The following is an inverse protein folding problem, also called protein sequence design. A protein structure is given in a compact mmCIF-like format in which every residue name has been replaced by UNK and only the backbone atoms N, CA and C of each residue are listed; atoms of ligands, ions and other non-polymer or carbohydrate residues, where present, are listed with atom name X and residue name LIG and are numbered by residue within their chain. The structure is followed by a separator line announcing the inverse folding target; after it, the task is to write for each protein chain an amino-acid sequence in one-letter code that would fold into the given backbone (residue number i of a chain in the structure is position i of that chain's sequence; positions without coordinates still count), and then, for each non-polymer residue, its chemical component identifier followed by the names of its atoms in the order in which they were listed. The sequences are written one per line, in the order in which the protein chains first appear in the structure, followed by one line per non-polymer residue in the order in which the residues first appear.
data_IF_685785670889
#
_entry.id   IF_685785670889
#
_cell.length_a   1.000
_cell.length_b   1.000
_cell.length_c   1.000
_cell.angle_alpha   90.00
_cell.angle_beta   90.00
_cell.angle_gamma   90.00
#
_symmetry.space_group_name_H-M   'P 1'
#
loop_
_entity.id
_entity.type
_entity.pdbx_description
1 polymer ?
#
# COMPACT_ATOMS: atom_id res chain seq x y z
N UNK A 1 -58.45 2.22 -27.62
CA UNK A 1 -57.12 1.79 -28.62
C UNK A 1 -56.42 1.22 -27.71
N UNK A 2 -56.03 -0.09 -27.50
CA UNK A 2 -55.04 -0.68 -26.52
C UNK A 2 -53.63 -0.71 -27.29
N UNK A 3 -52.63 -0.17 -26.92
CA UNK A 3 -51.15 -0.03 -27.78
C UNK A 3 -50.52 -1.31 -26.91
N UNK A 4 -50.56 -2.29 -27.75
CA UNK A 4 -49.50 -3.23 -26.55
C UNK A 4 -48.20 -2.97 -26.97
N UNK A 5 -47.41 -2.86 -26.49
CA UNK A 5 -45.87 -2.83 -26.16
C UNK A 5 -45.37 -3.89 -26.42
N UNK A 6 -44.86 -4.55 -27.16
CA UNK A 6 -43.87 -5.30 -27.56
C UNK A 6 -42.68 -5.39 -26.75
N UNK A 7 -42.57 -5.97 -26.09
CA UNK A 7 -40.85 -6.26 -25.29
C UNK A 7 -40.19 -7.25 -26.06
N UNK A 8 -39.57 -6.16 -27.19
CA UNK A 8 -38.32 -7.27 -27.71
C UNK A 8 -37.16 -7.83 -26.98
N UNK A 9 -37.66 -8.58 -26.47
CA UNK A 9 -36.63 -9.50 -26.13
C UNK A 9 -35.42 -10.49 -27.47
N UNK A 10 -34.05 -9.59 -27.10
CA UNK A 10 -32.62 -9.86 -28.08
C UNK A 10 -32.40 -11.10 -27.85
N UNK A 11 -33.15 -12.04 -28.53
CA UNK A 11 -32.31 -13.31 -28.37
C UNK A 11 -30.75 -13.41 -29.18
N UNK A 12 -29.93 -12.99 -28.76
CA UNK A 12 -28.71 -13.45 -28.76
C UNK A 12 -28.31 -14.44 -29.94
N UNK A 13 -28.15 -14.98 -30.59
CA UNK A 13 -27.69 -16.13 -31.33
C UNK A 13 -26.36 -16.59 -30.78
N UNK A 14 -26.25 -17.34 -30.34
CA UNK A 14 -25.17 -18.42 -29.86
C UNK A 14 -24.68 -19.20 -30.92
N UNK A 15 -23.40 -18.23 -31.83
CA UNK A 15 -22.78 -18.74 -32.88
C UNK A 15 -22.11 -20.03 -32.38
N UNK A 16 -21.93 -21.29 -31.98
CA UNK A 16 -21.69 -22.49 -32.26
C UNK A 16 -20.50 -22.82 -32.92
N UNK A 17 -18.94 -22.54 -32.38
CA UNK A 17 -18.11 -22.64 -33.39
C UNK A 17 -17.55 -24.51 -33.14
N UNK A 18 -16.78 -24.87 -33.91
CA UNK A 18 -16.89 -26.64 -33.93
C UNK A 18 -15.82 -26.98 -32.63
N UNK A 19 -16.60 -28.00 -31.84
CA UNK A 19 -16.36 -29.28 -30.57
C UNK A 19 -14.72 -28.82 -30.25
N UNK A 20 -14.16 -28.34 -30.09
CA UNK A 20 -12.69 -28.65 -29.10
C UNK A 20 -14.02 -29.08 -27.78
N UNK A 21 -13.35 -30.14 -27.22
CA UNK A 21 -14.12 -30.97 -25.96
C UNK A 21 -14.09 -30.44 -24.67
N UNK A 22 -14.90 -28.99 -24.83
CA UNK A 22 -15.75 -28.03 -24.02
C UNK A 22 -16.75 -29.27 -23.22
N UNK A 23 -16.17 -30.07 -22.29
CA UNK A 23 -17.03 -30.68 -21.20
C UNK A 23 -16.99 -30.21 -20.15
N UNK A 24 -18.64 -29.94 -19.52
CA UNK A 24 -19.37 -29.39 -18.52
C UNK A 24 -18.95 -28.03 -18.10
N UNK A 25 -18.26 -27.13 -19.09
CA UNK A 25 -18.53 -25.59 -19.24
C UNK A 25 -20.18 -25.05 -19.59
N UNK A 26 -20.15 -24.44 -18.53
CA UNK A 26 -21.53 -23.21 -17.82
C UNK A 26 -21.36 -21.92 -18.17
N UNK A 27 -22.42 -21.53 -18.78
CA UNK A 27 -22.67 -19.88 -19.19
C UNK A 27 -24.00 -19.37 -18.70
N UNK A 28 -24.45 -18.55 -18.05
CA UNK A 28 -25.61 -17.65 -17.69
C UNK A 28 -25.52 -16.64 -17.90
N UNK A 29 -26.00 -16.16 -19.19
CA UNK A 29 -26.46 -14.56 -19.05
C UNK A 29 -28.09 -14.12 -18.80
N UNK A 30 -28.10 -13.19 -17.80
CA UNK A 30 -29.45 -12.75 -18.33
C UNK A 30 -29.25 -11.04 -18.29
N UNK A 31 -29.65 -10.54 -19.12
CA UNK A 31 -30.23 -8.97 -19.62
C UNK A 31 -31.26 -8.83 -19.38
N UNK A 32 -31.50 -7.42 -18.68
CA UNK A 32 -32.67 -6.42 -18.58
C UNK A 32 -32.35 -5.17 -19.12
N UNK A 33 -32.96 -4.50 -19.84
CA UNK A 33 -32.85 -3.14 -20.39
C UNK A 33 -32.64 -2.91 -22.36
N UNK A 34 -31.52 -2.18 -22.39
CA UNK A 34 -32.06 -1.71 -23.61
C UNK A 34 -30.26 -2.04 -23.91
N UNK A 35 -29.77 -2.00 -25.54
CA UNK A 35 -28.33 -2.43 -25.90
C UNK A 35 -27.40 -2.99 -24.91
N UNK A 36 -27.49 -3.73 -23.90
CA UNK A 36 -26.52 -4.73 -23.07
C UNK A 36 -25.74 -5.17 -24.29
N UNK A 37 -24.71 -5.28 -24.36
CA UNK A 37 -24.16 -6.54 -24.62
C UNK A 37 -22.93 -7.11 -23.73
N UNK A 38 -23.03 -8.60 -24.05
CA UNK A 38 -22.45 -9.64 -23.49
C UNK A 38 -21.41 -10.87 -24.11
N UNK A 39 -20.32 -10.99 -24.43
CA UNK A 39 -19.60 -12.27 -24.75
C UNK A 39 -18.99 -13.04 -23.89
N UNK A 40 -19.15 -14.09 -24.01
CA UNK A 40 -18.66 -15.37 -23.11
C UNK A 40 -17.98 -16.57 -24.38
N UNK A 41 -16.46 -16.25 -23.70
CA UNK A 41 -15.82 -17.39 -24.46
C UNK A 41 -15.37 -18.42 -23.28
N UNK A 42 -15.64 -19.76 -23.81
CA UNK A 42 -15.12 -20.66 -22.49
C UNK A 42 -14.56 -22.02 -23.67
N UNK A 43 -13.03 -22.11 -23.17
CA UNK A 43 -12.34 -23.10 -24.16
C UNK A 43 -11.63 -24.24 -22.95
N UNK A 44 -11.95 -25.53 -22.87
CA UNK A 44 -11.43 -25.88 -21.51
C UNK A 44 -12.39 -26.95 -21.15
N UNK A 45 -12.33 -27.08 -19.79
CA UNK A 45 -13.58 -27.94 -18.90
C UNK A 45 -13.72 -27.30 -17.80
N UNK A 46 -15.21 -27.59 -17.80
CA UNK A 46 -15.60 -27.58 -16.06
C UNK A 46 -15.97 -25.57 -15.75
N UNK A 47 -15.62 -25.12 -16.63
CA UNK A 47 -15.56 -23.41 -16.04
C UNK A 47 -17.33 -23.25 -16.27
N UNK A 48 -17.53 -21.89 -15.32
CA UNK A 48 -18.64 -21.22 -15.39
C UNK A 48 -18.61 -20.07 -15.16
N UNK A 49 -19.60 -19.21 -15.99
CA UNK A 49 -19.81 -18.07 -16.14
C UNK A 49 -21.29 -17.53 -15.98
N UNK A 50 -21.22 -16.38 -15.05
CA UNK A 50 -22.53 -15.63 -14.72
C UNK A 50 -22.15 -14.39 -15.13
N UNK A 51 -23.35 -13.62 -16.32
CA UNK A 51 -23.19 -12.63 -16.18
C UNK A 51 -25.05 -12.14 -16.28
N UNK A 52 -25.15 -10.92 -15.51
CA UNK A 52 -26.48 -10.19 -14.77
C UNK A 52 -26.13 -9.07 -15.32
N UNK A 53 -26.96 -8.24 -16.52
CA UNK A 53 -26.66 -6.64 -16.75
C UNK A 53 -28.35 -6.67 -16.27
N UNK A 54 -28.24 -5.16 -15.38
CA UNK A 54 -29.65 -4.79 -15.13
C UNK A 54 -29.44 -3.35 -15.43
N UNK A 55 -30.22 -2.33 -16.81
CA UNK A 55 -29.83 -1.13 -17.33
C UNK A 55 -29.87 -1.21 -18.89
N UNK A 56 -28.71 -0.36 -19.05
CA UNK A 56 -28.72 0.01 -20.78
C UNK A 56 -27.58 0.31 -20.65
N UNK A 57 -26.64 0.23 -21.94
CA UNK A 57 -25.28 -0.03 -22.19
C UNK A 57 -24.23 -0.59 -22.11
N UNK A 58 -24.89 -1.63 -21.13
CA UNK A 58 -23.90 -2.34 -20.13
C UNK A 58 -22.88 -2.95 -21.09
N UNK A 59 -21.79 -3.62 -20.86
CA UNK A 59 -20.76 -4.14 -21.53
C UNK A 59 -19.92 -4.90 -20.49
N UNK A 60 -20.43 -6.38 -20.74
CA UNK A 60 -19.22 -7.77 -20.43
C UNK A 60 -18.91 -8.88 -21.24
N UNK A 61 -17.72 -8.89 -20.98
CA UNK A 61 -16.51 -9.85 -21.79
C UNK A 61 -16.04 -10.83 -20.84
N UNK A 62 -16.35 -12.16 -20.90
CA UNK A 62 -15.65 -13.14 -19.90
C UNK A 62 -14.82 -13.85 -21.20
N UNK A 63 -13.67 -14.63 -21.10
CA UNK A 63 -12.92 -15.03 -21.49
C UNK A 63 -12.58 -15.81 -20.70
N UNK A 64 -12.74 -17.39 -20.57
CA UNK A 64 -12.37 -18.67 -20.13
C UNK A 64 -11.76 -19.56 -20.57
N UNK A 65 -10.21 -19.71 -20.70
CA UNK A 65 -9.23 -20.69 -21.44
C UNK A 65 -8.92 -21.91 -20.01
N UNK A 66 -8.86 -23.35 -19.93
CA UNK A 66 -8.40 -23.94 -19.19
C UNK A 66 -9.29 -24.74 -18.19
N UNK A 67 -9.45 -24.95 -17.05
CA UNK A 67 -10.22 -26.01 -16.22
C UNK A 67 -10.72 -25.26 -15.16
N UNK A 68 -11.86 -25.27 -14.63
CA UNK A 68 -12.56 -25.35 -13.60
C UNK A 68 -12.76 -23.67 -13.29
N UNK A 69 -12.47 -23.14 -14.09
CA UNK A 69 -12.81 -21.37 -14.07
C UNK A 69 -13.81 -20.90 -13.39
N UNK A 70 -14.15 -19.72 -12.74
CA UNK A 70 -15.42 -19.37 -12.24
C UNK A 70 -15.24 -17.79 -12.40
N UNK A 71 -16.40 -17.28 -12.79
CA UNK A 71 -16.56 -15.88 -13.44
C UNK A 71 -18.18 -15.30 -12.70
N UNK A 72 -17.76 -14.48 -12.18
CA UNK A 72 -19.42 -13.74 -11.77
C UNK A 72 -19.23 -12.04 -12.33
N UNK A 73 -20.63 -11.93 -12.98
CA UNK A 73 -20.11 -10.55 -13.79
C UNK A 73 -21.39 -9.97 -13.15
N UNK A 74 -21.56 -8.51 -12.42
CA UNK A 74 -23.33 -8.13 -12.07
C UNK A 74 -23.15 -6.47 -12.35
N UNK A 75 -23.68 -6.65 -13.32
CA UNK A 75 -23.73 -4.81 -13.51
C UNK A 75 -25.44 -4.68 -13.11
N UNK A 76 -25.55 -3.76 -12.17
CA UNK A 76 -27.20 -3.07 -11.91
C UNK A 76 -27.24 -1.43 -12.48
N UNK A 77 -26.77 -1.26 -13.30
CA UNK A 77 -26.54 0.31 -13.66
C UNK A 77 -26.37 0.32 -15.38
N UNK A 78 -26.37 1.37 -15.94
CA UNK A 78 -26.42 1.97 -17.29
C UNK A 78 -24.85 2.33 -17.65
N UNK A 79 -24.40 1.83 -18.57
CA UNK A 79 -22.63 2.21 -18.91
C UNK A 79 -21.99 1.53 -18.65
N UNK A 80 -21.92 0.96 -17.43
CA UNK A 80 -20.92 -0.48 -16.70
C UNK A 80 -19.88 -0.91 -17.73
N UNK A 81 -18.78 -1.10 -17.58
CA UNK A 81 -17.70 -2.24 -18.64
C UNK A 81 -16.93 -3.08 -17.41
N UNK A 82 -17.36 -4.19 -18.08
CA UNK A 82 -16.50 -5.11 -17.32
C UNK A 82 -15.82 -6.79 -18.14
N UNK A 83 -14.79 -6.79 -17.82
CA UNK A 83 -13.34 -7.75 -18.42
C UNK A 83 -13.26 -8.55 -17.81
N UNK A 84 -13.31 -9.82 -17.90
CA UNK A 84 -12.93 -10.92 -17.39
C UNK A 84 -12.08 -11.93 -18.42
N UNK A 85 -10.82 -12.19 -18.19
CA UNK A 85 -9.86 -13.06 -18.81
C UNK A 85 -9.18 -14.12 -17.77
N UNK A 86 -9.68 -15.17 -17.46
CA UNK A 86 -8.87 -16.49 -16.97
C UNK A 86 -8.53 -16.99 -17.68
N UNK A 87 -7.11 -18.19 -17.67
CA UNK A 87 -6.55 -19.11 -18.28
C UNK A 87 -5.82 -19.40 -16.96
N UNK A 88 -5.79 -20.95 -17.24
CA UNK A 88 -5.28 -22.31 -16.45
C UNK A 88 -5.91 -23.13 -15.60
N UNK A 89 -6.07 -22.91 -14.47
CA UNK A 89 -7.25 -23.92 -13.49
C UNK A 89 -7.32 -22.91 -12.31
N UNK A 90 -8.83 -23.18 -11.94
CA UNK A 90 -9.08 -22.69 -10.68
C UNK A 90 -9.10 -21.12 -10.22
N UNK A 91 -9.53 -20.93 -11.35
CA UNK A 91 -9.34 -19.28 -10.81
C UNK A 91 -10.88 -18.44 -10.45
N UNK A 92 -10.78 -17.90 -9.76
CA UNK A 92 -12.16 -17.37 -9.74
C UNK A 92 -12.07 -15.73 -9.18
N UNK A 93 -13.02 -15.04 -10.61
CA UNK A 93 -13.67 -13.27 -10.61
C UNK A 93 -14.94 -13.28 -9.87
N UNK A 94 -14.93 -12.19 -9.31
CA UNK A 94 -16.23 -11.58 -8.87
C UNK A 94 -16.15 -10.00 -9.23
N UNK A 95 -17.30 -9.34 -10.10
CA UNK A 95 -17.14 -8.09 -10.29
C UNK A 95 -18.71 -7.51 -10.38
N UNK A 96 -18.88 -6.80 -9.45
CA UNK A 96 -20.10 -6.16 -9.01
C UNK A 96 -19.53 -4.49 -9.10
N UNK A 97 -20.92 -4.10 -10.06
CA UNK A 97 -20.95 -2.55 -10.68
C UNK A 97 -22.49 -2.38 -10.43
N UNK A 98 -22.49 -1.21 -9.15
CA UNK A 98 -23.69 -0.51 -8.96
C UNK A 98 -23.75 0.67 -9.64
N UNK A 99 -22.87 1.26 -10.22
CA UNK A 99 -22.66 2.50 -11.05
C UNK A 99 -21.95 2.41 -12.49
N UNK A 100 -22.13 3.13 -13.31
CA UNK A 100 -20.73 3.53 -14.66
C UNK A 100 -19.57 3.41 -14.45
N UNK A 101 -18.93 2.22 -14.25
CA UNK A 101 -17.76 1.87 -14.08
C UNK A 101 -16.93 0.72 -14.91
N UNK A 102 -15.45 1.08 -14.48
CA UNK A 102 -14.44 -0.11 -15.69
C UNK A 102 -14.06 -0.80 -14.69
N UNK A 103 -13.97 -2.20 -14.69
CA UNK A 103 -13.51 -3.29 -13.90
C UNK A 103 -13.03 -4.11 -15.24
N UNK A 104 -11.96 -4.75 -14.58
CA UNK A 104 -10.73 -5.67 -15.63
C UNK A 104 -10.16 -6.77 -14.62
N UNK A 105 -10.53 -8.02 -14.98
CA UNK A 105 -9.80 -8.90 -14.25
C UNK A 105 -9.08 -9.83 -15.29
N UNK A 106 -8.08 -10.18 -15.08
CA UNK A 106 -6.99 -11.29 -15.72
C UNK A 106 -6.13 -12.17 -14.17
N UNK A 107 -6.59 -13.33 -14.72
CA UNK A 107 -6.18 -14.03 -13.95
C UNK A 107 -5.21 -15.26 -14.86
N UNK A 108 -4.01 -15.31 -14.21
CA UNK A 108 -3.81 -17.02 -14.71
C UNK A 108 -2.64 -17.35 -13.78
N UNK A 109 -3.23 -18.45 -13.74
CA UNK A 109 -2.14 -19.66 -12.71
C UNK A 109 -2.79 -21.11 -13.24
N UNK A 110 -1.67 -22.00 -12.60
CA UNK A 110 -1.91 -23.53 -12.83
C UNK A 110 -1.94 -23.94 -11.29
N UNK A 111 -3.27 -24.31 -10.39
CA UNK A 111 -2.82 -25.26 -9.02
C UNK A 111 -1.46 -26.20 -8.99
N UNK A 112 -0.76 -25.85 -8.17
CA UNK A 112 0.25 -26.89 -8.40
C UNK A 112 0.49 -27.92 -7.09
N UNK A 113 -1.26 -27.94 -6.33
CA UNK A 113 -1.43 -28.76 -5.48
C UNK A 113 -2.42 -29.72 -6.08
N UNK A 114 -1.47 -30.66 -6.73
CA UNK A 114 -1.87 -31.83 -7.57
C UNK A 114 -2.78 -32.71 -6.26
N UNK A 115 -4.10 -32.52 -5.68
CA UNK A 115 -4.67 -33.29 -4.97
C UNK A 115 -5.53 -32.51 -3.80
N UNK A 116 -5.55 -31.35 -3.76
CA UNK A 116 -7.32 -30.41 -3.07
C UNK A 116 -8.35 -30.28 -3.78
N UNK A 117 -9.10 -30.51 -2.98
CA UNK A 117 -10.42 -30.83 -3.94
C UNK A 117 -10.81 -28.87 -4.47
N UNK A 118 -11.01 -28.38 -5.75
CA UNK A 118 -11.34 -27.62 -6.24
C UNK A 118 -11.64 -26.53 -5.58
N UNK A 119 -13.14 -27.13 -4.76
CA UNK A 119 -14.47 -26.00 -4.42
C UNK A 119 -13.51 -25.12 -3.00
N UNK A 120 -12.60 -25.83 -2.36
CA UNK A 120 -12.22 -25.52 -0.98
C UNK A 120 -11.28 -24.04 -1.24
N UNK A 121 -10.39 -23.92 -2.03
CA UNK A 121 -9.86 -22.82 -2.06
C UNK A 121 -9.33 -22.65 -4.14
N UNK A 122 -9.69 -21.60 -4.38
CA UNK A 122 -9.96 -21.08 -5.64
C UNK A 122 -8.27 -20.71 -5.92
N UNK A 123 -7.09 -20.88 -7.10
CA UNK A 123 -5.95 -20.68 -7.05
C UNK A 123 -5.78 -19.22 -7.34
N UNK A 124 -6.46 -18.71 -8.10
CA UNK A 124 -6.32 -16.94 -7.33
C UNK A 124 -8.07 -16.46 -7.03
N UNK A 125 -8.03 -15.29 -6.96
CA UNK A 125 -9.33 -14.69 -6.44
C UNK A 125 -9.15 -13.52 -6.45
N UNK A 126 -10.37 -12.96 -7.20
CA UNK A 126 -10.28 -11.59 -7.30
C UNK A 126 -12.01 -11.03 -6.96
N UNK A 127 -12.26 -9.90 -6.03
CA UNK A 127 -13.49 -9.41 -6.10
C UNK A 127 -13.35 -8.12 -6.34
N UNK A 128 -14.00 -7.62 -7.09
CA UNK A 128 -14.52 -5.62 -7.62
C UNK A 128 -15.79 -5.76 -6.83
N UNK A 129 -15.90 -4.72 -6.23
CA UNK A 129 -17.10 -4.01 -5.86
C UNK A 129 -16.74 -2.64 -6.29
N UNK A 130 -17.75 -1.71 -7.32
CA UNK A 130 -17.91 -0.66 -7.79
C UNK A 130 -19.06 0.18 -7.87
N UNK A 131 -19.03 1.51 -6.74
CA UNK A 131 -20.75 1.91 -6.85
C UNK A 131 -20.20 2.99 -6.96
N UNK A 132 -19.24 3.95 -7.25
CA UNK A 132 -19.02 5.29 -7.58
C UNK A 132 -19.12 5.35 -9.14
N UNK A 133 -19.45 6.36 -9.85
CA UNK A 133 -19.73 6.73 -11.12
C UNK A 133 -18.54 7.11 -11.52
N UNK A 134 -17.56 6.75 -12.73
CA UNK A 134 -16.05 6.95 -13.28
C UNK A 134 -15.59 6.16 -12.31
N UNK A 135 -15.35 5.15 -11.61
CA UNK A 135 -14.21 4.19 -10.83
C UNK A 135 -13.84 3.02 -12.12
N UNK A 136 -12.50 3.15 -11.60
CA UNK A 136 -11.93 2.04 -12.57
C UNK A 136 -10.98 1.09 -12.09
N UNK A 137 -11.15 0.08 -12.02
CA UNK A 137 -10.50 -1.05 -11.22
C UNK A 137 -9.48 -2.54 -12.20
N UNK A 138 -8.54 -2.32 -12.19
CA UNK A 138 -7.60 -3.42 -13.20
C UNK A 138 -6.98 -4.24 -12.11
N UNK A 139 -7.43 -5.45 -12.08
CA UNK A 139 -6.30 -6.86 -11.29
C UNK A 139 -6.01 -7.41 -12.55
N UNK A 140 -4.67 -7.65 -12.26
CA UNK A 140 -4.02 -8.72 -12.87
C UNK A 140 -3.11 -9.57 -11.74
N UNK A 141 -3.30 -11.04 -11.74
CA UNK A 141 -2.92 -12.34 -10.52
C UNK A 141 -2.57 -12.80 -11.56
N UNK A 142 -1.08 -13.46 -11.36
CA UNK A 142 -0.21 -14.40 -12.07
C UNK A 142 0.39 -15.42 -10.85
N UNK A 143 0.04 -17.01 -11.13
CA UNK A 143 0.69 -17.79 -10.23
C UNK A 143 -0.41 -18.40 -9.40
N UNK A 144 -0.08 -18.34 -7.90
CA UNK A 144 -1.35 -19.40 -7.06
C UNK A 144 -1.49 -18.80 -6.08
N UNK A 145 -3.03 -18.70 -5.84
CA UNK A 145 -3.40 -18.73 -4.82
C UNK A 145 -3.49 -17.19 -4.04
N UNK A 146 -3.21 -16.32 -4.99
CA UNK A 146 -3.70 -15.04 -4.85
C UNK A 146 -4.73 -14.30 -5.08
N UNK A 147 -4.64 -13.37 -3.52
CA UNK A 147 -6.35 -12.84 -3.48
C UNK A 147 -6.32 -11.10 -3.42
N UNK A 148 -7.22 -10.68 -4.26
CA UNK A 148 -7.30 -9.49 -4.31
C UNK A 148 -8.91 -9.19 -3.83
N UNK A 149 -9.25 -7.72 -3.13
CA UNK A 149 -10.37 -7.24 -3.25
C UNK A 149 -10.06 -5.61 -3.02
N UNK A 150 -10.82 -5.05 -4.42
CA UNK A 150 -11.19 -3.90 -4.49
C UNK A 150 -12.60 -3.26 -4.53
N UNK A 151 -12.60 -2.37 -3.17
CA UNK A 151 -14.26 -1.39 -2.93
C UNK A 151 -13.86 -0.23 -3.45
N UNK A 152 -14.53 0.12 -4.40
CA UNK A 152 -14.47 2.22 -4.87
C UNK A 152 -16.03 2.41 -4.59
N UNK A 153 -16.12 3.47 -3.98
CA UNK A 153 -17.75 3.90 -3.26
C UNK A 153 -18.00 5.42 -4.40
N UNK A 154 -16.85 6.20 -5.27
CA UNK A 154 -16.67 7.37 -5.49
C UNK A 154 -15.69 7.10 -6.97
N UNK A 155 -15.67 8.31 -8.13
CA UNK A 155 -14.27 7.63 -8.80
C UNK A 155 -13.23 8.34 -8.65
N UNK A 156 -12.82 6.60 -8.41
CA UNK A 156 -11.61 6.17 -7.80
C UNK A 156 -10.67 5.34 -8.76
N UNK A 157 -9.16 5.60 -8.85
CA UNK A 157 -8.74 4.47 -9.64
C UNK A 157 -7.89 3.25 -8.61
N UNK A 158 -7.88 2.11 -9.07
CA UNK A 158 -7.11 0.61 -8.32
C UNK A 158 -6.64 -0.01 -9.60
N UNK A 159 -5.49 0.01 -9.45
CA UNK A 159 -4.52 -1.06 -9.95
C UNK A 159 -3.88 -2.22 -8.95
N UNK A 160 -3.61 -3.73 -9.19
CA UNK A 160 -3.27 -4.30 -8.64
C UNK A 160 -2.76 -5.45 -9.23
N UNK A 161 -1.22 -5.92 -9.36
CA UNK A 161 -0.77 -6.61 -10.26
C UNK A 161 -0.24 -7.69 -8.80
N UNK A 162 -0.41 -9.11 -8.45
CA UNK A 162 0.25 -9.96 -7.79
C UNK A 162 0.97 -11.16 -8.78
N UNK A 163 2.01 -11.36 -8.49
CA UNK A 163 2.64 -12.34 -9.32
C UNK A 163 3.60 -13.44 -8.30
N UNK A 164 3.18 -14.48 -8.45
CA UNK A 164 4.22 -15.45 -7.32
C UNK A 164 2.98 -16.11 -6.40
N UNK A 165 2.87 -17.13 -5.36
CA UNK A 165 1.97 -17.26 -4.23
C UNK A 165 1.64 -16.31 -3.05
N UNK A 166 0.42 -16.77 -2.66
CA UNK A 166 -0.19 -16.30 -1.43
C UNK A 166 -0.26 -14.67 -1.26
N UNK A 167 0.16 -14.00 -2.63
CA UNK A 167 -0.16 -12.38 -2.37
C UNK A 167 -1.68 -12.34 -1.91
N UNK A 168 -2.29 -11.67 -0.82
CA UNK A 168 -3.08 -10.54 -0.66
C UNK A 168 -2.87 -9.33 -0.46
N UNK A 169 -3.89 -8.85 -1.12
CA UNK A 169 -4.56 -7.24 -1.67
C UNK A 169 -5.83 -6.76 -1.19
N UNK A 170 -5.81 -5.84 -0.42
CA UNK A 170 -7.48 -4.77 -0.24
C UNK A 170 -6.92 -3.44 -0.41
N UNK A 171 -7.88 -2.65 -1.59
CA UNK A 171 -8.12 -1.81 -1.75
C UNK A 171 -9.62 -0.76 -1.27
N UNK A 172 -9.45 -0.10 -0.21
CA UNK A 172 -10.68 0.44 -0.34
C UNK A 172 -11.12 2.16 -0.41
N UNK A 173 -10.98 2.37 -1.42
CA UNK A 173 -11.34 3.63 -1.90
C UNK A 173 -12.68 4.67 -2.06
N UNK A 174 -12.80 5.77 -0.84
CA UNK A 174 -14.20 6.61 -0.43
C UNK A 174 -14.12 7.93 -1.06
N UNK A 175 -13.49 8.17 -1.63
CA UNK A 175 -13.04 9.48 -2.69
C UNK A 175 -13.08 9.86 -3.71
N UNK A 176 -13.31 10.79 -4.41
CA UNK A 176 -13.42 10.78 -5.76
C UNK A 176 -11.96 11.27 -5.98
N UNK A 177 -11.27 10.56 -7.27
CA UNK A 177 -9.94 10.96 -7.70
C UNK A 177 -8.41 10.43 -6.41
N UNK A 178 -9.20 9.33 -5.60
CA UNK A 178 -7.98 8.98 -5.11
C UNK A 178 -7.66 7.79 -6.06
N UNK A 179 -6.02 7.45 -5.67
CA UNK A 179 -5.64 6.64 -6.51
C UNK A 179 -4.47 5.35 -6.01
N UNK A 180 -4.67 4.14 -6.04
CA UNK A 180 -4.15 3.28 -5.76
C UNK A 180 -3.59 2.23 -6.49
N UNK A 181 -2.32 1.86 -6.09
CA UNK A 181 -1.27 0.55 -6.96
C UNK A 181 -0.65 -0.05 -5.81
N UNK A 182 -1.12 -1.48 -5.99
CA UNK A 182 -0.71 -2.56 -5.51
C UNK A 182 0.52 -3.22 -6.44
N UNK A 183 1.53 -3.60 -6.05
CA UNK A 183 2.83 -4.38 -6.98
C UNK A 183 3.18 -5.70 -6.17
N UNK A 184 2.67 -6.90 -6.00
CA UNK A 184 3.39 -7.82 -5.08
C UNK A 184 3.68 -9.52 -5.94
N UNK A 185 5.03 -9.24 -5.62
CA UNK A 185 5.86 -10.22 -6.08
C UNK A 185 6.99 -11.36 -5.24
N UNK A 186 7.13 -12.10 -5.93
CA UNK A 186 8.18 -12.87 -5.29
C UNK A 186 7.69 -14.78 -5.53
N UNK A 187 8.38 -15.73 -4.94
CA UNK A 187 8.42 -16.82 -5.64
C UNK A 187 7.58 -17.65 -4.45
N UNK A 188 7.69 -17.27 -3.02
CA UNK A 188 6.85 -17.58 -1.95
C UNK A 188 6.70 -16.35 -0.95
N UNK A 189 4.93 -15.82 -1.70
CA UNK A 189 5.12 -14.71 -0.73
C UNK A 189 4.00 -14.49 -0.43
N UNK A 190 3.63 -14.66 0.78
CA UNK A 190 2.83 -14.23 1.79
C UNK A 190 2.09 -12.49 1.58
N UNK A 191 2.54 -11.98 0.88
CA UNK A 191 3.06 -10.57 0.95
C UNK A 191 0.93 -10.13 1.29
N UNK A 192 1.05 -8.91 2.21
CA UNK A 192 -0.23 -8.60 2.34
C UNK A 192 -0.51 -6.78 2.39
N UNK A 193 -1.27 -6.44 1.98
CA UNK A 193 -1.32 -4.80 1.47
C UNK A 193 -2.67 -5.07 1.84
N UNK A 194 -2.78 -3.37 2.56
CA UNK A 194 -3.87 -2.77 2.86
C UNK A 194 -3.51 -1.48 2.46
N UNK A 195 -4.75 -0.75 1.46
CA UNK A 195 -4.97 0.62 1.07
C UNK A 195 -6.25 1.14 1.54
N UNK A 196 -6.59 1.79 2.59
CA UNK A 196 -7.48 2.98 3.17
C UNK A 196 -7.54 4.10 2.52
N UNK A 197 -8.27 4.73 1.63
CA UNK A 197 -8.36 5.82 1.34
C UNK A 197 -9.47 6.92 0.91
N UNK A 198 -9.97 7.54 2.03
CA UNK A 198 -10.89 8.31 1.78
C UNK A 198 -10.45 9.63 1.94
N UNK A 199 -9.32 10.42 1.43
CA UNK A 199 -9.37 11.76 0.71
C UNK A 199 -8.76 10.96 -0.83
N UNK A 200 -9.08 12.50 -2.12
CA UNK A 200 -8.43 12.56 -3.18
C UNK A 200 -6.42 12.38 -3.10
N UNK A 201 -5.99 11.13 -2.72
CA UNK A 201 -4.74 11.02 -2.99
C UNK A 201 -4.42 9.97 -3.55
N UNK A 202 -2.69 9.60 -2.98
CA UNK A 202 -1.79 7.98 -4.00
C UNK A 202 -1.42 7.41 -3.35
N UNK A 203 -1.59 6.24 -2.83
CA UNK A 203 -0.93 5.25 -2.12
C UNK A 203 -0.66 4.34 -3.44
N UNK A 204 1.22 3.87 -3.22
CA UNK A 204 1.37 2.82 -4.14
C UNK A 204 2.43 2.16 -2.80
N UNK A 205 2.16 0.97 -3.38
CA UNK A 205 2.84 -0.55 -2.22
C UNK A 205 3.46 -1.64 -3.56
N UNK A 206 4.95 -1.20 -3.55
CA UNK A 206 5.39 -2.35 -3.82
C UNK A 206 6.46 -3.67 -3.04
N UNK A 207 5.99 -4.96 -2.95
CA UNK A 207 6.42 -5.52 -2.40
C UNK A 207 6.91 -6.71 -3.34
N UNK A 208 8.51 -7.59 -2.88
CA UNK A 208 8.82 -8.39 -3.33
C UNK A 208 9.30 -9.36 -2.27
N UNK A 209 9.33 -10.49 -2.30
CA UNK A 209 9.54 -11.41 -1.30
C UNK A 209 10.98 -12.57 -1.74
N UNK A 210 11.66 -12.38 -1.26
CA UNK A 210 13.06 -13.26 -1.89
C UNK A 210 13.60 -14.38 -1.19
N UNK A 211 12.77 -14.42 -0.20
CA UNK A 211 13.04 -16.15 0.50
C UNK A 211 12.30 -17.32 0.20
N UNK A 212 13.22 -18.71 0.32
CA UNK A 212 12.49 -19.85 -0.42
C UNK A 212 12.08 -20.65 0.68
N UNK A 213 12.03 -20.75 1.53
CA UNK A 213 11.49 -21.79 2.25
C UNK A 213 10.55 -21.83 3.66
N UNK A 214 9.68 -20.78 4.06
CA UNK A 214 8.85 -21.01 4.86
C UNK A 214 7.72 -20.60 5.08
N UNK A 215 6.69 -20.68 4.86
CA UNK A 215 5.42 -20.44 5.32
C UNK A 215 4.89 -20.08 7.04
N UNK A 216 5.30 -19.32 7.49
CA UNK A 216 5.10 -19.13 8.65
C UNK A 216 4.22 -17.91 9.33
N UNK A 217 5.18 -17.11 8.42
CA UNK A 217 4.33 -15.27 8.83
C UNK A 217 4.39 -14.75 7.74
N UNK A 218 4.18 -13.82 7.53
CA UNK A 218 3.67 -12.56 5.83
C UNK A 218 5.06 -12.03 5.88
N UNK A 219 5.32 -12.53 4.72
CA UNK A 219 6.56 -12.10 4.38
C UNK A 219 6.56 -10.67 3.81
N UNK A 220 5.93 -9.74 3.59
CA UNK A 220 5.75 -8.26 3.87
C UNK A 220 4.80 -7.84 4.16
N UNK A 221 4.66 -7.05 5.11
CA UNK A 221 3.02 -6.63 4.97
C UNK A 221 2.97 -5.12 5.27
N UNK A 222 2.10 -3.83 4.62
CA UNK A 222 2.37 -2.62 4.38
C UNK A 222 0.52 -2.22 4.62
N UNK A 223 0.57 -1.45 5.59
CA UNK A 223 -1.11 -0.64 5.84
C UNK A 223 -0.91 0.58 5.74
N UNK A 224 -1.74 1.52 4.26
CA UNK A 224 -1.80 2.70 4.06
C UNK A 224 -3.30 3.67 4.22
N UNK A 225 -3.06 3.97 4.95
CA UNK A 225 -4.67 4.58 5.72
C UNK A 225 -4.11 6.55 5.27
N UNK A 226 -4.98 6.65 4.38
CA UNK A 226 -5.79 8.58 4.03
C UNK A 226 -6.35 8.60 3.84
N UNK A 227 -6.81 9.96 5.00
CA UNK A 227 -8.08 10.75 4.92
C UNK A 227 -8.14 11.29 4.22
N UNK A 228 -7.24 12.26 4.11
CA UNK A 228 -7.15 13.55 3.85
C UNK A 228 -6.77 14.18 1.95
N UNK A 229 -6.68 14.86 1.29
CA UNK A 229 -6.63 15.44 -0.33
C UNK A 229 -5.07 15.54 -0.32
N UNK A 230 -4.87 14.90 -1.37
CA UNK A 230 -3.48 15.64 -1.78
C UNK A 230 -2.24 14.65 -1.55
N UNK A 231 -2.47 14.10 0.04
CA UNK A 231 -1.79 12.91 0.54
C UNK A 231 -1.07 11.89 -0.40
N UNK A 232 0.21 11.47 -0.23
CA UNK A 232 0.99 10.86 -1.19
C UNK A 232 2.01 9.33 -0.24
N UNK A 233 1.62 8.37 -0.47
CA UNK A 233 2.17 7.31 0.31
C UNK A 233 2.44 6.11 -0.39
N UNK A 234 4.31 5.80 -0.43
CA UNK A 234 4.84 4.96 -1.07
C UNK A 234 5.60 4.15 0.03
N UNK A 235 4.89 2.98 -0.34
CA UNK A 235 5.98 1.73 0.23
C UNK A 235 6.66 0.71 -0.82
N UNK A 236 7.94 0.44 -0.46
CA UNK A 236 8.57 -0.40 -1.13
C UNK A 236 9.73 -1.64 -0.30
N UNK A 237 9.21 -2.72 -0.31
CA UNK A 237 9.72 -3.85 0.83
C UNK A 237 10.13 -4.60 -0.06
N UNK A 238 11.34 -5.28 0.19
CA UNK A 238 12.11 -5.79 -0.82
C UNK A 238 12.70 -6.69 0.55
N UNK A 239 13.13 -8.46 0.82
CA UNK A 239 13.29 -9.41 1.43
C UNK A 239 12.11 -9.66 2.51
N UNK A 240 12.29 -10.39 3.39
CA UNK A 240 11.16 -10.93 4.31
C UNK A 240 10.69 -10.22 5.58
N UNK A 241 9.63 -9.81 6.33
CA UNK A 241 8.89 -10.16 7.74
C UNK A 241 8.94 -8.53 7.80
N UNK A 242 9.24 -7.62 6.62
CA UNK A 242 9.09 -5.89 6.67
C UNK A 242 7.88 -5.48 6.87
N UNK A 243 7.59 -5.02 7.89
CA UNK A 243 5.93 -3.95 8.37
C UNK A 243 6.23 -2.24 7.94
N UNK A 244 5.35 -2.28 7.48
CA UNK A 244 4.86 -0.67 7.02
C UNK A 244 3.90 -0.01 7.71
N UNK A 245 3.47 0.97 8.23
CA UNK A 245 2.54 1.21 8.78
C UNK A 245 2.31 2.68 8.46
N UNK A 246 1.68 3.85 7.61
CA UNK A 246 1.60 4.88 7.12
C UNK A 246 0.43 4.74 7.26
N UNK A 247 -0.04 6.30 8.42
CA UNK A 247 -1.20 7.23 8.25
C UNK A 247 -1.20 8.34 8.13
N UNK A 248 -1.82 9.02 7.53
CA UNK A 248 -2.02 10.44 6.75
C UNK A 248 -2.82 11.41 6.87
N UNK A 249 -3.20 11.82 7.95
CA UNK A 249 -4.86 12.62 8.57
C UNK A 249 -4.75 14.13 7.99
N UNK A 250 -3.70 14.41 7.55
CA UNK A 250 -3.54 15.82 6.81
C UNK A 250 -3.77 16.23 5.32
N UNK A 251 -4.04 17.31 5.12
CA UNK A 251 -3.72 17.27 3.55
C UNK A 251 -2.37 17.51 2.89
N UNK A 252 -1.96 17.01 1.83
CA UNK A 252 -0.58 17.38 1.05
C UNK A 252 0.50 16.55 2.08
N UNK A 253 0.16 15.57 2.72
CA UNK A 253 1.83 15.01 3.32
C UNK A 253 2.14 14.08 2.58
N UNK A 254 3.46 13.82 2.68
CA UNK A 254 4.84 12.75 1.97
C UNK A 254 5.05 11.81 2.92
N UNK A 255 4.92 10.40 2.49
CA UNK A 255 5.48 9.36 3.50
C UNK A 255 5.54 7.99 2.41
N UNK A 256 7.69 8.18 2.51
CA UNK A 256 8.07 7.44 1.49
C UNK A 256 8.57 6.41 2.87
N UNK A 257 8.82 4.96 2.33
CA UNK A 257 9.30 3.75 3.36
C UNK A 257 9.76 3.24 2.03
N UNK A 258 11.07 2.54 2.70
CA UNK A 258 11.91 1.66 1.82
C UNK A 258 12.73 1.00 2.71
N UNK A 259 12.07 -0.34 2.67
CA UNK A 259 12.58 -1.57 3.56
C UNK A 259 13.41 -2.70 2.66
N UNK A 260 14.70 -2.67 2.96
CA UNK A 260 15.39 -3.71 2.17
C UNK A 260 15.99 -4.81 3.51
N UNK A 261 16.03 -6.05 3.42
CA UNK A 261 16.07 -6.77 4.50
C UNK A 261 15.21 -7.81 5.03
N UNK A 262 15.21 -7.71 6.03
CA UNK A 262 14.58 -8.70 7.12
C UNK A 262 14.26 -8.54 8.42
N UNK A 263 12.74 -8.25 8.60
CA UNK A 263 12.48 -7.92 9.80
C UNK A 263 11.98 -6.37 10.15
N UNK A 264 12.12 -5.65 9.44
CA UNK A 264 12.31 -4.30 9.28
C UNK A 264 10.84 -3.61 9.36
N UNK A 265 10.80 -2.99 10.67
CA UNK A 265 9.59 -1.96 11.32
C UNK A 265 9.79 -0.41 10.65
N UNK A 266 8.38 -0.09 10.21
CA UNK A 266 8.24 1.51 10.29
C UNK A 266 6.90 1.74 10.46
N UNK A 267 6.78 2.65 10.95
CA UNK A 267 5.35 3.80 11.03
C UNK A 267 5.72 5.03 11.15
N UNK A 268 4.78 5.38 10.24
CA UNK A 268 4.35 6.97 10.02
C UNK A 268 3.65 6.96 10.47
N UNK A 269 3.40 8.35 11.40
CA UNK A 269 1.84 8.92 11.59
C UNK A 269 2.02 10.53 10.66
N UNK A 270 0.91 11.33 10.23
CA UNK A 270 1.53 13.27 9.86
C UNK A 270 -0.23 13.26 10.07
N UNK A 271 -0.55 14.13 10.80
CA UNK A 271 -1.76 14.39 11.47
C UNK A 271 -1.93 15.93 11.41
N UNK A 272 -1.21 16.90 10.70
CA UNK A 272 -0.88 18.41 10.85
C UNK A 272 -2.36 19.28 9.58
N UNK A 273 -2.68 20.54 10.15
CA UNK A 273 -3.18 20.88 8.77
C UNK A 273 -2.10 21.34 7.58
N UNK A 274 -2.03 20.59 7.09
CA UNK A 274 -1.42 20.97 5.76
C UNK A 274 -1.75 22.18 5.05
N UNK A 275 -0.84 23.42 5.84
CA UNK A 275 -0.95 24.53 5.30
C UNK A 275 0.10 24.77 4.06
N UNK A 276 0.20 25.71 3.37
CA UNK A 276 1.18 25.74 2.33
C UNK A 276 2.85 25.16 2.29
N UNK A 277 2.60 23.74 1.99
CA UNK A 277 3.53 22.55 2.50
C UNK A 277 3.35 21.53 3.28
N UNK A 278 2.94 20.37 3.04
CA UNK A 278 2.75 19.14 2.99
C UNK A 278 3.93 18.49 3.97
N UNK A 279 3.36 17.29 5.17
CA UNK A 279 4.88 16.96 6.14
C UNK A 279 5.46 16.06 5.41
N UNK A 280 6.73 15.87 5.40
CA UNK A 280 7.51 14.34 4.98
C UNK A 280 8.19 13.89 5.46
N UNK A 281 7.57 12.49 5.55
CA UNK A 281 8.68 11.53 6.08
C UNK A 281 9.40 10.70 5.09
N UNK A 282 10.36 10.39 5.42
CA UNK A 282 11.43 9.58 4.53
C UNK A 282 12.09 8.67 5.24
N UNK A 283 11.76 6.92 5.17
CA UNK A 283 12.17 6.29 6.56
C UNK A 283 12.94 4.99 5.50
N UNK A 284 14.53 4.95 5.43
CA UNK A 284 15.21 3.97 4.30
C UNK A 284 15.73 2.75 5.47
N UNK A 285 15.10 1.63 5.41
CA UNK A 285 16.17 0.52 6.28
C UNK A 285 16.96 -0.62 5.32
N UNK A 286 18.06 -0.25 5.63
CA UNK A 286 18.25 -1.11 4.61
C UNK A 286 19.16 -2.78 5.45
N UNK A 287 19.05 -2.64 6.10
CA UNK A 287 19.88 -3.60 7.54
C UNK A 287 18.71 -4.72 7.80
N UNK A 288 18.78 -5.55 9.26
CA UNK A 288 17.90 -6.16 9.43
C UNK A 288 17.63 -5.67 10.70
N UNK A 289 15.98 -6.27 11.30
CA UNK A 289 15.00 -5.70 12.37
C UNK A 289 15.34 -4.61 13.23
N UNK A 290 15.63 -3.42 12.02
CA UNK A 290 15.36 -2.17 12.30
C UNK A 290 14.14 -1.68 12.21
N UNK A 291 14.08 -0.71 13.60
CA UNK A 291 12.62 -0.43 14.13
C UNK A 291 12.74 1.20 13.47
N UNK A 292 11.66 2.02 13.07
CA UNK A 292 11.21 3.72 13.23
C UNK A 292 9.98 3.96 13.36
N UNK A 293 10.38 5.14 13.82
CA UNK A 293 8.45 6.04 14.24
C UNK A 293 8.59 7.08 13.94
N UNK A 294 8.35 7.99 12.85
CA UNK A 294 8.01 9.04 12.80
C UNK A 294 6.68 9.92 12.87
N UNK A 295 6.50 10.18 13.94
CA UNK A 295 4.87 11.45 14.22
C UNK A 295 5.01 12.55 13.85
N UNK A 296 4.87 13.33 12.95
CA UNK A 296 4.42 14.71 12.63
C UNK A 296 3.21 15.43 12.64
N UNK A 297 3.06 16.24 13.47
CA UNK A 297 1.65 16.88 13.83
C UNK A 297 1.37 18.68 13.47
N UNK A 298 2.95 19.14 13.59
CA UNK A 298 2.87 20.55 13.25
C UNK A 298 1.99 21.09 12.09
N UNK A 299 1.39 22.62 11.79
CA UNK A 299 0.71 23.05 11.04
C UNK A 299 1.53 23.93 9.81
N UNK A 300 2.87 23.21 9.58
CA UNK A 300 3.62 23.65 8.49
C UNK A 300 4.30 22.49 8.23
N UNK A 301 5.06 22.30 7.08
CA UNK A 301 6.03 21.63 6.32
C UNK A 301 7.57 20.61 7.67
N UNK A 302 7.23 19.93 8.01
CA UNK A 302 7.95 19.60 8.67
C UNK A 302 8.87 18.26 8.07
N UNK A 303 10.03 17.98 8.31
CA UNK A 303 11.01 17.10 7.67
C UNK A 303 11.49 15.61 8.25
N UNK A 304 11.15 14.56 7.87
CA UNK A 304 11.69 13.64 8.75
C UNK A 304 12.69 12.51 8.02
N UNK A 305 14.05 12.46 8.03
CA UNK A 305 14.46 11.16 7.44
C UNK A 305 15.23 10.37 8.30
N UNK A 306 15.04 9.35 8.03
CA UNK A 306 15.46 8.38 9.06
C UNK A 306 16.24 6.85 8.16
N UNK A 307 17.33 6.83 8.10
CA UNK A 307 18.34 6.36 7.20
C UNK A 307 18.92 5.34 8.29
N UNK A 308 18.59 3.95 8.28
CA UNK A 308 18.89 2.51 8.74
C UNK A 308 20.07 1.74 7.66
N UNK A 309 21.39 1.82 7.57
CA UNK A 309 22.05 1.83 6.54
C UNK A 309 21.94 -0.16 6.77
N UNK A 310 22.66 -0.69 5.50
CA UNK A 310 22.87 -2.20 5.62
C UNK A 310 23.55 -2.65 6.13
N UNK A 311 24.38 -2.44 7.12
CA UNK A 311 25.63 -2.54 8.15
C UNK A 311 24.67 -2.91 9.74
N UNK A 312 23.15 -1.68 9.80
CA UNK A 312 22.97 -1.82 10.86
C UNK A 312 22.06 -3.34 11.06
N UNK A 313 21.47 -3.34 12.33
CA UNK A 313 21.29 -4.49 13.02
C UNK A 313 20.32 -3.82 13.96
N UNK A 314 18.72 -4.61 14.03
CA UNK A 314 18.26 -3.97 15.72
C UNK A 314 18.23 -2.46 15.62
N UNK A 315 18.87 -1.78 14.78
CA UNK A 315 18.69 0.29 15.05
C UNK A 315 17.32 0.24 15.21
N UNK A 316 17.15 1.69 15.99
CA UNK A 316 15.82 1.49 16.68
C UNK A 316 15.83 3.69 16.50
N UNK A 317 15.00 3.84 16.01
CA UNK A 317 14.75 5.54 15.86
C UNK A 317 13.42 5.79 16.14
N UNK A 318 13.01 6.80 16.55
CA UNK A 318 11.74 7.47 17.01
C UNK A 318 12.08 9.51 16.64
N UNK A 319 11.24 9.67 16.08
CA UNK A 319 11.17 11.40 15.41
C UNK A 319 9.58 11.80 15.56
N UNK A 320 9.64 12.69 16.45
CA UNK A 320 8.63 13.29 17.02
C UNK A 320 8.62 14.83 16.52
N UNK A 321 7.92 15.42 15.85
CA UNK A 321 7.87 16.73 15.34
C UNK A 321 6.72 17.04 15.46
N UNK A 322 6.48 18.47 16.57
CA UNK A 322 4.93 18.95 16.18
C UNK A 322 4.80 20.83 16.70
N UNK A 323 6.11 20.70 15.95
CA UNK A 323 6.47 22.73 15.80
C UNK A 323 6.50 22.47 14.21
N UNK A 324 6.34 23.80 13.90
CA UNK A 324 6.79 23.89 12.57
C UNK A 324 7.77 24.56 11.65
N UNK A 325 8.29 23.99 10.51
CA UNK A 325 8.86 23.89 9.61
C UNK A 325 10.28 23.04 10.07
N UNK A 326 10.19 21.78 11.24
CA UNK A 326 11.57 21.56 11.46
C UNK A 326 12.28 20.54 10.84
N UNK A 327 13.56 20.25 10.87
CA UNK A 327 13.94 18.43 10.38
C UNK A 327 14.89 18.19 11.42
N UNK A 328 14.29 16.87 11.02
CA UNK A 328 15.00 15.80 11.84
C UNK A 328 15.88 14.97 10.38
N UNK A 329 16.65 14.63 10.61
CA UNK A 329 18.00 13.78 10.07
C UNK A 329 18.51 12.48 11.15
N UNK A 330 18.10 11.29 10.84
CA UNK A 330 18.70 10.32 11.58
C UNK A 330 19.71 9.48 10.80
N UNK A 331 20.72 8.93 10.96
CA UNK A 331 21.48 7.84 10.43
C UNK A 331 22.12 6.93 11.08
N UNK A 332 21.87 6.26 10.90
CA UNK A 332 22.09 4.51 12.00
C UNK A 332 23.43 3.54 11.37
N UNK A 333 24.35 3.32 11.06
CA UNK A 333 25.13 2.70 10.70
C UNK A 333 25.37 1.43 11.49
N UNK A 334 25.62 1.28 12.83
CA UNK A 334 25.86 0.59 13.54
C UNK A 334 24.62 -0.22 14.35
N UNK A 335 25.56 -1.62 14.87
CA UNK A 335 24.41 -2.52 15.50
C UNK A 335 23.51 -1.83 16.54
N UNK A 336 22.13 -1.86 17.11
CA UNK A 336 21.94 -1.93 18.31
C UNK A 336 21.97 -0.15 18.80
N UNK A 337 22.08 0.50 17.49
CA UNK A 337 22.16 2.04 17.51
C UNK A 337 20.60 2.50 18.09
N UNK A 338 20.39 3.62 18.65
CA UNK A 338 18.97 3.75 19.20
C UNK A 338 19.48 5.59 18.96
N UNK A 339 18.08 6.05 18.20
CA UNK A 339 17.97 7.19 18.36
C UNK A 339 16.97 7.98 18.82
N UNK A 340 16.65 9.02 19.63
CA UNK A 340 15.28 9.74 19.67
C UNK A 340 15.51 10.90 19.49
N UNK A 341 14.59 12.16 18.57
CA UNK A 341 14.55 13.13 18.45
C UNK A 341 13.50 13.56 18.38
N UNK A 342 13.56 14.90 19.46
CA UNK A 342 11.63 15.14 20.27
C UNK A 342 12.38 16.65 19.51
N UNK A 343 11.00 17.38 18.63
CA UNK A 343 10.75 18.73 18.56
C UNK A 343 9.68 19.24 18.39
N UNK A 344 9.54 20.25 19.30
CA UNK A 344 8.02 20.56 20.32
C UNK A 344 8.32 21.35 20.46
N UNK A 345 7.49 22.95 19.85
CA UNK A 345 7.74 23.78 19.95
C UNK A 345 6.39 24.64 19.59
N UNK A 346 6.21 26.11 20.15
CA UNK A 346 4.87 26.52 19.76
C UNK A 346 5.03 27.12 18.64
N UNK A 347 3.47 26.65 17.52
CA UNK A 347 3.72 26.97 16.38
C UNK A 347 3.69 28.27 16.08
N UNK A 348 4.76 28.98 15.99
CA UNK A 348 5.20 30.33 15.02
C UNK A 348 4.69 30.57 13.46
N UNK A 349 3.39 31.11 13.51
CA UNK A 349 2.96 31.30 12.26
C UNK A 349 3.61 32.08 11.36
N UNK A 350 4.86 31.93 11.05
CA UNK A 350 5.11 32.44 10.01
C UNK A 350 6.87 31.80 9.13
N UNK A 351 6.88 31.42 7.90
CA UNK A 351 8.12 30.97 7.52
C UNK A 351 9.23 31.75 7.95
N UNK A 352 10.07 30.93 8.64
CA UNK A 352 11.61 31.62 9.10
C UNK A 352 11.91 31.49 10.93
N UNK A 353 10.95 31.73 11.67
CA UNK A 353 11.17 31.95 12.97
C UNK A 353 10.30 30.77 14.13
N UNK A 354 10.28 29.25 13.51
CA UNK A 354 10.43 28.37 14.31
C UNK A 354 11.55 27.08 13.97
N UNK A 355 12.02 27.16 12.98
CA UNK A 355 12.30 25.67 12.12
C UNK A 355 13.58 24.94 13.57
N UNK A 356 13.50 23.75 13.90
CA UNK A 356 14.50 23.34 14.81
C UNK A 356 15.14 22.35 13.60
N UNK A 357 15.92 21.84 14.08
CA UNK A 357 17.33 21.12 13.07
C UNK A 357 17.69 20.19 14.37
N UNK A 358 17.87 19.31 14.17
CA UNK A 358 17.90 17.72 14.65
C UNK A 358 18.94 16.96 13.30
N UNK A 359 19.69 16.67 13.88
CA UNK A 359 21.07 15.74 12.98
C UNK A 359 21.76 14.84 13.82
N UNK A 360 21.12 12.90 13.89
CA UNK A 360 22.18 12.13 14.50
C UNK A 360 22.61 11.02 13.40
N UNK A 361 24.10 11.12 13.85
CA UNK A 361 24.96 10.42 12.98
C UNK A 361 25.69 9.00 14.00
N UNK A 362 25.30 8.08 13.70
CA UNK A 362 25.65 6.37 14.65
C UNK A 362 26.30 5.38 14.04
N UNK A 363 27.49 5.48 14.04
CA UNK A 363 28.57 4.23 13.66
C UNK A 363 28.56 3.03 14.51
N UNK A 364 27.86 2.77 14.99
CA UNK A 364 28.24 1.65 15.82
C UNK A 364 26.88 1.37 17.22
N UNK A 365 26.93 0.42 18.11
CA UNK A 365 25.82 0.60 19.51
C UNK A 365 25.96 1.96 20.30
N UNK A 366 25.14 2.72 20.19
CA UNK A 366 24.93 4.54 20.90
C UNK A 366 23.88 4.57 21.05
N UNK A 367 23.42 5.32 21.54
CA UNK A 367 22.30 6.11 22.25
C UNK A 367 22.31 7.56 21.61
N UNK A 368 21.42 8.20 21.34
CA UNK A 368 21.12 9.51 20.62
C UNK A 368 19.93 9.68 21.26
N UNK A 369 19.92 11.17 22.53
CA UNK A 369 18.51 11.77 22.44
C UNK A 369 18.27 13.23 22.33
N UNK A 370 17.96 13.86 21.55
CA UNK A 370 17.73 15.51 21.26
C UNK A 370 16.28 15.65 21.58
N UNK A 371 16.27 17.02 22.47
CA UNK A 371 15.22 17.41 23.26
C UNK A 371 14.93 18.52 22.44
N UNK A 372 14.41 19.36 21.71
CA UNK A 372 14.45 20.57 21.32
C UNK A 372 12.65 21.59 21.62
N UNK A 373 13.08 22.77 22.29
CA UNK A 373 11.53 23.04 22.47
C UNK A 373 11.76 24.51 22.26
N UNK A 374 10.53 25.16 22.36
CA UNK A 374 10.49 26.71 21.93
C UNK A 374 10.92 26.80 20.50
N UNK A 375 11.68 28.07 20.31
CA UNK A 375 12.05 28.29 18.95
C UNK A 375 13.78 28.26 18.04
N UNK A 376 13.63 27.84 16.79
CA UNK A 376 15.27 27.94 16.06
C UNK A 376 15.95 27.64 17.11
N UNK A 377 16.06 26.11 17.59
CA UNK A 377 17.26 25.43 17.98
C UNK A 377 17.81 24.38 17.01
N UNK A 378 19.53 24.86 16.95
CA UNK A 378 20.06 23.26 16.35
C UNK A 378 20.89 22.22 17.04
N UNK A 379 20.60 20.63 16.98
CA UNK A 379 21.75 20.22 18.06
C UNK A 379 21.96 18.99 16.32
N UNK A 380 23.34 18.67 16.82
CA UNK A 380 24.15 17.72 15.86
C UNK A 380 25.07 16.53 16.84
N UNK A 381 25.00 15.61 16.59
CA UNK A 381 24.96 14.36 17.24
C UNK A 381 25.47 13.53 16.75
N UNK A 382 27.32 13.04 16.66
CA UNK A 382 27.85 12.50 15.57
C UNK A 382 28.99 11.19 16.67
N UNK A 383 28.44 10.10 16.82
CA UNK A 383 29.00 9.19 17.38
C UNK A 383 29.81 8.37 16.73
N UNK A 384 31.28 7.42 16.59
CA UNK A 384 31.80 6.93 16.43
C UNK A 384 32.32 5.50 17.58
N UNK A 385 31.83 4.34 17.12
CA UNK A 385 32.24 3.22 18.27
C UNK A 385 30.93 3.13 19.10
N UNK A 386 31.23 1.99 19.68
CA UNK A 386 30.33 1.33 20.75
C UNK A 386 30.07 2.01 21.93
N UNK A 387 28.78 1.75 22.53
CA UNK A 387 28.41 2.58 24.06
C UNK A 387 28.69 4.08 24.07
N UNK A 388 28.71 4.63 22.91
CA UNK A 388 28.55 6.02 23.05
C UNK A 388 27.22 6.88 23.80
N UNK A 389 26.76 7.63 24.46
CA UNK A 389 25.36 8.38 24.64
C UNK A 389 25.67 9.72 24.78
N UNK A 390 24.69 10.23 24.04
CA UNK A 390 24.11 12.05 23.83
C UNK A 390 23.06 12.32 24.23
N UNK A 391 23.09 12.93 25.11
CA UNK A 391 21.84 13.46 25.89
C UNK A 391 21.81 15.37 25.40
N UNK A 392 21.12 15.78 24.13
CA UNK A 392 20.74 17.15 24.18
C UNK A 392 19.72 18.03 24.60
N UNK A 393 19.35 19.03 25.44
CA UNK A 393 18.15 19.54 25.98
C UNK A 393 18.38 21.01 25.27
N UNK A 394 17.16 21.05 25.07
CA UNK A 394 17.58 22.81 24.47
C UNK A 394 16.05 23.05 24.17
N UNK A 395 15.82 23.93 25.94
CA UNK A 395 14.71 24.58 26.16
C UNK A 395 14.15 26.28 26.13
N UNK A 396 15.70 26.44 25.13
CA UNK A 396 15.41 28.40 25.44
C UNK A 396 15.41 28.36 23.44
N UNK A 397 15.36 29.50 22.84
CA UNK A 397 15.51 29.74 21.53
C UNK A 397 16.61 29.94 21.28
N UNK A 398 16.99 29.35 19.64
CA UNK A 398 18.29 30.04 19.10
C UNK A 398 19.44 29.53 19.94
N UNK A 399 19.27 28.02 20.16
CA UNK A 399 20.48 27.39 20.86
C UNK A 399 21.09 26.43 19.76
N UNK A 400 22.59 26.67 19.84
CA UNK A 400 23.11 25.68 18.85
C UNK A 400 24.46 24.70 19.64
N UNK A 401 24.13 23.38 19.43
CA UNK A 401 24.73 22.36 20.24
C UNK A 401 25.20 21.21 19.38
N UNK A 402 26.51 21.40 18.76
CA UNK A 402 27.31 20.32 18.29
C UNK A 402 28.06 19.35 19.48
N UNK A 403 27.62 18.07 19.19
CA UNK A 403 27.87 16.99 19.76
C UNK A 403 29.11 15.75 18.63
N UNK A 404 30.42 16.38 19.15
CA UNK A 404 31.19 14.95 17.84
C UNK A 404 31.92 14.12 18.51
N UNK A 405 31.65 12.80 19.05
CA UNK A 405 32.27 11.75 20.06
C UNK A 405 33.21 11.01 19.00
N UNK A 406 34.50 11.02 19.26
CA UNK A 406 35.06 10.08 18.17
C UNK A 406 35.79 8.72 18.34
N UNK A 407 36.24 7.99 18.08
CA UNK A 407 36.22 6.31 18.45
C UNK A 407 37.33 6.52 19.83
N UNK A 408 36.56 6.10 20.56
CA UNK A 408 37.61 5.76 21.97
C UNK A 408 37.50 3.96 22.19
N UNK A 409 38.65 3.67 21.93
CA UNK A 409 38.50 1.92 22.17
C UNK A 409 38.48 1.47 23.55
N UNK A 410 37.21 1.12 24.06
CA UNK A 410 37.27 0.58 25.70
C UNK A 410 36.51 1.27 26.48
N UNK A 411 36.15 2.97 26.23
CA UNK A 411 35.43 3.77 27.25
C UNK A 411 34.17 4.49 26.57
N UNK A 412 33.04 4.13 27.65
CA UNK A 412 32.24 4.89 27.13
C UNK A 412 32.17 6.28 27.85
N UNK A 413 31.43 7.24 26.16
CA UNK A 413 31.45 8.12 26.53
C UNK A 413 30.17 9.09 27.15
N UNK A 414 29.68 10.32 27.74
CA UNK A 414 28.21 10.28 28.25
C UNK A 414 28.99 12.05 27.94
N UNK A 415 27.62 12.54 27.13
CA UNK A 415 27.81 13.85 26.91
C UNK A 415 26.60 14.12 27.19
N UNK A 416 26.27 15.20 28.19
CA UNK A 416 25.06 16.05 28.44
C UNK A 416 25.24 17.27 28.22
N UNK A 417 24.50 17.85 27.46
CA UNK A 417 24.35 19.38 27.01
C UNK A 417 22.70 19.68 27.01
N UNK A 418 22.45 20.86 27.49
CA UNK A 418 21.71 21.40 28.63
C UNK A 418 21.61 22.76 28.29
N UNK A 419 20.83 23.53 27.12
CA UNK A 419 20.55 24.53 26.88
C UNK A 419 19.42 25.32 27.32
N UNK A 420 19.27 26.64 27.64
CA UNK A 420 18.24 27.59 28.61
C UNK A 420 18.13 28.60 28.18
#
# INVERSE_FOLDING_TARGET
MKRSILTTVSVLALSVATPAFAQDNSSTVNQTGTTNTTGVTQTGSGSNSTVTQNGDLNQATVGQSGADQKSLVNQQTSGALAEVAQSGEDNDSEIQQTADADAKVTQSGTNMLGGYSPDAYPNNRSLITQSGAGASADVSQSGTLNRSTVSQTEAATAGVIQSGTYNNSTVTQTAAGAEATVNQGGNYGDNLSEIVQSGSSTAVVNQTNVQLDTPAAPSNASLITQSADGAQAVVNQTGDENTSDISQAGANHDAFVTQNGVGNASTITQSGIGGNGGQNANVAQNGSNGTSTVSQSGSFANFATVNQTSGSTNAESTVVQSSDYSIARVTQRGNGAESVVSQVGPNAGGAGNGSHRAVVEQDGDSYSSIDQRAFANEAVVSQSGDRNSSVVTQTGSLNDAGLFDGPQPGYQTVAGVTQT
#
